data_IF_694866887464
#
_entry.id   IF_694866887464
#
_cell.length_a   1.000
_cell.length_b   1.000
_cell.length_c   1.000
_cell.angle_alpha   90.00
_cell.angle_beta   90.00
_cell.angle_gamma   90.00
#
_symmetry.space_group_name_H-M   'P 1'
#
loop_
_entity.id
_entity.type
_entity.pdbx_description
1 polymer ?
#
# COMPACT_ATOMS: atom_id res chain seq x y z
N UNK A 1 8.17 -10.73 14.42
CA UNK A 1 7.44 -11.06 13.12
C UNK A 1 7.46 -9.87 12.61
N UNK A 2 7.82 -9.05 11.60
CA UNK A 2 7.76 -8.00 10.65
C UNK A 2 6.58 -8.24 9.60
N UNK A 3 5.94 -7.26 8.96
CA UNK A 3 4.94 -7.34 7.79
C UNK A 3 4.73 -5.82 7.01
N UNK A 4 5.48 -6.28 6.00
CA UNK A 4 5.38 -5.10 5.22
C UNK A 4 4.39 -4.77 4.68
N UNK A 5 3.35 -3.94 4.44
CA UNK A 5 2.61 -3.42 3.92
C UNK A 5 2.32 -2.69 2.34
N UNK A 6 3.64 -2.20 2.42
CA UNK A 6 4.07 -1.95 0.93
C UNK A 6 5.16 -1.96 0.21
N UNK A 7 5.17 -3.09 -0.58
CA UNK A 7 6.39 -3.28 -0.75
C UNK A 7 6.10 -3.26 -2.68
N UNK A 8 6.80 -3.57 -3.83
CA UNK A 8 6.77 -3.60 -5.10
C UNK A 8 7.83 -4.04 -5.95
N UNK A 9 7.36 -4.66 -7.03
CA UNK A 9 8.43 -5.63 -7.87
C UNK A 9 7.96 -4.87 -9.41
N UNK A 10 9.09 -5.00 -10.40
CA UNK A 10 8.55 -4.69 -11.66
C UNK A 10 9.77 -3.71 -11.63
N UNK A 11 9.59 -2.64 -12.77
CA UNK A 11 10.47 -1.44 -13.44
C UNK A 11 9.72 -0.12 -12.81
N UNK A 12 10.71 0.78 -13.20
CA UNK A 12 10.10 2.24 -12.74
C UNK A 12 10.85 2.82 -13.86
N UNK A 13 9.80 3.58 -14.76
CA UNK A 13 10.22 3.93 -16.31
C UNK A 13 11.76 5.05 -16.29
N UNK A 14 11.87 5.79 -15.42
CA UNK A 14 12.41 6.94 -14.51
C UNK A 14 13.81 6.38 -14.15
N UNK A 15 13.89 5.49 -13.46
CA UNK A 15 15.13 5.34 -12.44
C UNK A 15 15.20 3.41 -12.65
N UNK A 16 16.71 3.23 -12.77
CA UNK A 16 16.79 1.94 -12.42
C UNK A 16 16.85 1.39 -10.99
N UNK A 17 15.78 0.67 -10.95
CA UNK A 17 15.47 0.16 -9.60
C UNK A 17 16.70 -1.26 -8.79
N UNK A 18 17.41 -1.55 -7.65
CA UNK A 18 17.73 -2.49 -7.30
C UNK A 18 16.49 -3.40 -6.23
N UNK A 19 16.60 -4.56 -6.51
CA UNK A 19 15.94 -4.97 -5.50
C UNK A 19 14.17 -5.21 -6.34
N UNK A 20 14.41 -5.26 -7.51
CA UNK A 20 12.96 -5.14 -8.30
C UNK A 20 12.21 -6.32 -8.84
N UNK A 21 12.80 -7.30 -8.76
CA UNK A 21 12.20 -8.98 -8.55
C UNK A 21 12.10 -9.28 -7.03
N UNK A 22 10.98 -10.95 -7.39
CA UNK A 22 10.53 -11.41 -6.35
C UNK A 22 11.75 -11.84 -4.90
N UNK A 23 12.68 -12.59 -6.29
CA UNK A 23 14.01 -13.06 -5.83
C UNK A 23 15.05 -12.42 -5.30
N UNK A 24 15.01 -11.31 -5.61
CA UNK A 24 16.06 -10.07 -4.72
C UNK A 24 15.50 -9.36 -3.75
N UNK A 25 14.56 -8.91 -3.90
CA UNK A 25 12.74 -8.46 -2.84
C UNK A 25 13.43 -9.55 -1.82
N UNK A 26 13.12 -11.01 -1.64
CA UNK A 26 12.93 -11.98 -0.87
C UNK A 26 14.19 -11.88 -0.60
N UNK A 27 15.56 -12.05 -1.02
CA UNK A 27 17.26 -11.67 -0.78
C UNK A 27 17.34 -10.43 0.90
N UNK A 28 16.42 -9.44 0.20
CA UNK A 28 16.71 -8.00 0.84
C UNK A 28 15.77 -8.43 2.24
N UNK A 29 14.73 -9.00 2.13
CA UNK A 29 13.87 -9.59 3.36
C UNK A 29 14.62 -10.35 4.12
N UNK A 30 15.33 -11.20 3.57
CA UNK A 30 15.80 -11.82 4.84
C UNK A 30 16.88 -11.11 5.26
N UNK A 31 17.75 -9.95 4.80
CA UNK A 31 18.71 -9.02 5.17
C UNK A 31 18.08 -8.17 6.40
N UNK A 32 16.64 -8.00 6.13
CA UNK A 32 15.96 -7.07 7.34
C UNK A 32 15.41 -7.72 8.13
N UNK A 33 15.16 -9.38 8.19
CA UNK A 33 14.26 -9.54 8.74
C UNK A 33 12.82 -9.32 8.63
N UNK A 34 12.35 -9.04 7.36
CA UNK A 34 11.07 -8.92 7.10
C UNK A 34 10.23 -10.64 6.73
N UNK A 35 9.60 -10.66 7.80
CA UNK A 35 8.81 -11.90 7.23
C UNK A 35 7.91 -12.31 6.32
N UNK A 36 6.95 -11.26 5.95
CA UNK A 36 5.97 -11.18 5.05
C UNK A 36 6.01 -9.90 4.36
N UNK A 37 5.72 -9.90 2.83
CA UNK A 37 5.50 -8.31 2.46
C UNK A 37 4.15 -8.63 1.24
N UNK A 38 3.51 -7.25 1.89
CA UNK A 38 2.26 -7.46 0.66
C UNK A 38 3.03 -6.82 -0.48
N UNK A 39 2.92 -7.27 -1.85
CA UNK A 39 3.89 -6.88 -3.29
C UNK A 39 2.43 -6.53 -4.37
N UNK A 40 2.84 -5.53 -4.91
CA UNK A 40 2.08 -5.51 -6.34
C UNK A 40 3.33 -4.75 -7.62
N UNK A 41 2.91 -5.30 -8.80
CA UNK A 41 3.47 -4.85 -9.34
C UNK A 41 3.90 -3.41 -9.94
N UNK A 42 4.89 -2.74 -10.20
CA UNK A 42 5.39 -1.45 -10.45
C UNK A 42 4.82 -1.05 -12.40
N UNK A 43 4.38 -1.99 -12.95
CA UNK A 43 4.35 -2.23 -14.96
C UNK A 43 3.22 -1.60 -14.42
N UNK A 44 2.10 -1.67 -13.74
CA UNK A 44 0.56 -1.79 -13.77
C UNK A 44 0.58 -0.32 -13.27
N UNK A 45 1.35 0.64 -13.10
CA UNK A 45 1.46 1.93 -13.31
C UNK A 45 1.24 2.39 -14.16
N UNK A 46 2.02 2.31 -15.55
CA UNK A 46 2.39 2.29 -16.46
C UNK A 46 1.88 1.67 -17.76
N UNK A 47 0.89 0.73 -17.33
CA UNK A 47 0.51 -0.68 -18.49
C UNK A 47 -0.83 0.10 -18.44
N UNK A 48 -1.20 0.78 -19.89
CA UNK A 48 -3.13 0.85 -19.87
C UNK A 48 -3.56 -0.57 -19.69
N UNK A 49 -3.29 -1.86 -20.17
CA UNK A 49 -3.90 -3.20 -19.76
C UNK A 49 -3.13 -3.18 -18.58
N UNK A 50 -3.78 -2.91 -17.29
CA UNK A 50 -3.18 -2.92 -15.99
C UNK A 50 -2.77 -4.85 -15.86
N UNK A 51 -3.57 -5.73 -16.20
CA UNK A 51 -3.46 -7.33 -16.23
C UNK A 51 -2.96 -8.04 -16.39
N UNK A 52 -2.22 -7.28 -17.31
CA UNK A 52 -0.80 -7.72 -17.67
C UNK A 52 0.02 -7.79 -16.55
N UNK A 53 0.15 -6.78 -16.06
CA UNK A 53 1.45 -6.59 -14.70
C UNK A 53 0.65 -7.60 -13.45
N UNK A 54 -0.72 -7.48 -13.42
CA UNK A 54 -0.85 -9.12 -12.79
C UNK A 54 -0.51 -9.91 -12.50
N UNK A 55 -0.69 -10.55 -14.32
CA UNK A 55 -0.19 -11.95 -15.17
C UNK A 55 1.79 -12.09 -15.01
N UNK A 56 2.46 -11.09 -15.29
CA UNK A 56 3.58 -11.21 -14.03
C UNK A 56 4.17 -11.08 -13.14
N UNK A 57 3.04 -10.44 -12.33
CA UNK A 57 3.29 -10.81 -10.55
C UNK A 57 3.03 -12.25 -10.40
N UNK A 58 2.11 -12.40 -10.66
CA UNK A 58 1.56 -13.81 -10.41
C UNK A 58 2.26 -14.96 -10.83
N UNK A 59 2.94 -15.21 -12.23
CA UNK A 59 3.70 -16.03 -12.90
C UNK A 59 5.10 -15.91 -12.30
N UNK A 60 5.81 -14.64 -11.91
CA UNK A 60 6.65 -14.97 -10.85
C UNK A 60 6.51 -15.70 -9.06
N UNK A 61 5.51 -15.28 -8.85
CA UNK A 61 5.02 -15.62 -7.47
C UNK A 61 5.32 -17.48 -7.26
N UNK A 62 4.45 -17.77 -8.83
CA UNK A 62 4.14 -19.36 -9.13
C UNK A 62 5.81 -19.65 -9.22
N UNK A 63 6.57 -19.37 -9.93
CA UNK A 63 8.13 -19.57 -10.33
C UNK A 63 8.52 -20.49 -8.94
N UNK A 64 8.26 -19.83 -7.70
CA UNK A 64 9.44 -20.43 -7.03
C UNK A 64 8.31 -20.29 -5.00
N UNK A 65 8.24 -21.62 -4.68
CA UNK A 65 7.40 -21.81 -3.36
C UNK A 65 7.54 -21.36 -2.73
N UNK A 66 9.06 -20.63 -2.12
CA UNK A 66 9.46 -19.55 -1.32
C UNK A 66 8.64 -18.11 -1.32
N UNK A 67 8.07 -17.93 -2.50
CA UNK A 67 7.65 -16.98 -2.88
C UNK A 67 6.52 -16.92 -2.26
N UNK A 68 5.71 -18.07 -2.54
CA UNK A 68 3.98 -17.32 -2.49
C UNK A 68 3.92 -18.13 -0.64
N UNK A 69 5.03 -18.27 0.13
CA UNK A 69 5.02 -18.28 1.48
C UNK A 69 5.64 -16.78 2.51
N UNK A 70 6.07 -15.83 1.10
CA UNK A 70 6.58 -14.65 1.82
C UNK A 70 6.14 -13.83 1.11
N UNK A 71 5.10 -13.24 -0.21
CA UNK A 71 4.58 -12.61 -0.18
C UNK A 71 3.30 -12.35 -0.69
N UNK A 72 2.47 -10.99 0.07
CA UNK A 72 0.87 -11.41 -0.10
C UNK A 72 0.71 -10.61 -1.18
N UNK A 73 0.49 -11.01 -2.43
CA UNK A 73 0.05 -10.24 -3.61
C UNK A 73 -1.03 -9.89 -4.05
N UNK A 74 -1.29 -7.87 -4.26
CA UNK A 74 -1.99 -7.13 -4.65
C UNK A 74 -2.01 -6.87 -6.15
N UNK A 75 -3.20 -6.62 -6.34
CA UNK A 75 -3.51 -6.53 -8.09
C UNK A 75 -3.40 -4.61 -8.10
N UNK A 76 -3.11 -5.05 -9.59
CA UNK A 76 -3.08 -2.94 -9.81
C UNK A 76 -4.29 -3.25 -10.55
N UNK A 77 -5.21 -2.14 -10.55
CA UNK A 77 -6.56 -2.28 -11.28
C UNK A 77 -6.97 -0.86 -12.09
N UNK A 78 -7.08 -0.73 -12.74
CA UNK A 78 -7.47 0.64 -13.77
C UNK A 78 -9.33 0.84 -14.26
N UNK A 79 -9.84 1.16 -13.01
CA UNK A 79 -11.12 1.28 -13.47
C UNK A 79 -11.61 2.17 -14.53
N UNK A 80 -11.05 2.72 -15.19
CA UNK A 80 -11.61 3.33 -16.07
C UNK A 80 -10.98 2.46 -17.82
N UNK A 81 -10.38 1.55 -17.77
CA UNK A 81 -10.56 0.51 -18.53
C UNK A 81 -11.28 -0.93 -18.92
N UNK A 82 -11.97 -0.71 -20.11
CA UNK A 82 -12.85 -1.67 -20.67
C UNK A 82 -12.78 -2.75 -20.00
N UNK A 83 -13.58 -4.01 -19.06
CA UNK A 83 -13.17 -5.18 -18.76
C UNK A 83 -12.50 -5.40 -17.22
N UNK A 84 -12.12 -4.02 -16.74
CA UNK A 84 -11.79 -4.53 -15.37
C UNK A 84 -12.43 -5.06 -14.40
N UNK A 85 -13.93 -4.96 -14.71
CA UNK A 85 -14.53 -6.11 -13.98
C UNK A 85 -13.80 -8.15 -13.91
N UNK A 86 -13.57 -7.89 -15.18
CA UNK A 86 -12.83 -9.19 -15.27
C UNK A 86 -11.87 -9.49 -14.88
N UNK A 87 -10.88 -8.61 -14.85
CA UNK A 87 -9.36 -8.35 -14.19
C UNK A 87 -9.80 -8.63 -12.83
N UNK A 88 -10.81 -7.91 -12.15
CA UNK A 88 -10.71 -8.11 -10.58
C UNK A 88 -11.38 -9.22 -10.26
N UNK A 89 -12.16 -10.05 -11.04
CA UNK A 89 -12.56 -11.37 -10.62
C UNK A 89 -11.50 -12.36 -11.10
N UNK A 90 -10.63 -12.39 -12.24
CA UNK A 90 -9.26 -13.16 -12.03
C UNK A 90 -8.22 -13.18 -11.39
N UNK A 91 -8.03 -11.59 -10.98
CA UNK A 91 -7.03 -11.55 -9.84
C UNK A 91 -7.59 -12.17 -8.47
N UNK A 92 -8.86 -12.59 -8.40
CA UNK A 92 -9.15 -12.80 -6.85
C UNK A 92 -9.23 -14.67 -6.76
N UNK A 93 -9.65 -14.98 -7.87
CA UNK A 93 -10.68 -16.15 -8.22
C UNK A 93 -9.25 -16.98 -8.54
N UNK A 94 -8.35 -16.70 -9.09
CA UNK A 94 -7.56 -17.48 -10.47
C UNK A 94 -6.54 -17.60 -9.27
N UNK A 95 -5.99 -15.98 -9.07
CA UNK A 95 -4.64 -15.66 -8.54
C UNK A 95 -4.57 -15.57 -7.44
N UNK A 96 -5.70 -15.84 -6.35
CA UNK A 96 -5.38 -15.35 -4.96
C UNK A 96 -4.97 -14.27 -4.47
N UNK A 97 -5.40 -13.18 -5.50
CA UNK A 97 -4.89 -12.09 -4.41
C UNK A 97 -5.85 -11.13 -3.57
N UNK A 98 -5.32 -10.70 -2.60
CA UNK A 98 -5.17 -10.44 -1.28
C UNK A 98 -6.11 -8.60 -1.36
N UNK A 99 -5.78 -7.89 -2.20
CA UNK A 99 -6.16 -6.48 -2.38
C UNK A 99 -5.91 -5.98 -3.36
N UNK A 100 -5.87 -4.61 -3.69
CA UNK A 100 -6.28 -3.92 -5.29
C UNK A 100 -5.23 -3.15 -4.97
N UNK A 101 -4.56 -2.38 -5.41
CA UNK A 101 -3.90 -0.76 -6.20
C UNK A 101 -4.58 -0.12 -6.48
N UNK A 102 -4.88 1.09 -6.50
CA UNK A 102 -5.27 2.43 -6.97
C UNK A 102 -3.98 3.09 -7.09
N UNK A 103 -4.40 4.02 -8.38
CA UNK A 103 -3.01 4.96 -9.27
C UNK A 103 -4.11 6.36 -9.94
N UNK A 104 -5.31 6.67 -9.26
CA UNK A 104 -5.91 7.42 -10.74
C UNK A 104 -5.02 8.36 -10.90
N UNK A 105 -3.93 8.98 -10.41
CA UNK A 105 -3.04 10.39 -11.24
C UNK A 105 -2.29 9.39 -12.52
N UNK A 106 -2.07 8.32 -12.74
CA UNK A 106 -1.05 7.76 -13.34
C UNK A 106 -2.36 7.16 -14.43
N UNK A 107 -3.66 6.66 -14.16
CA UNK A 107 -4.66 6.23 -14.85
C UNK A 107 -5.69 7.29 -15.05
N UNK A 108 -5.14 8.18 -15.29
CA UNK A 108 -6.27 9.45 -15.73
C UNK A 108 -7.54 9.65 -15.25
N UNK A 109 -8.05 9.09 -13.85
CA UNK A 109 -9.34 9.29 -13.44
C UNK A 109 -9.31 9.57 -12.23
N UNK A 110 -10.69 10.09 -11.73
CA UNK A 110 -11.39 10.91 -10.27
C UNK A 110 -11.46 9.71 -9.65
N UNK A 111 -11.10 9.70 -8.27
CA UNK A 111 -11.43 9.01 -7.29
C UNK A 111 -12.93 8.75 -6.61
N UNK A 112 -13.36 9.92 -7.37
CA UNK A 112 -15.29 9.96 -7.52
C UNK A 112 -15.94 9.35 -8.26
N UNK A 113 -15.26 9.07 -9.47
CA UNK A 113 -15.57 8.36 -10.59
C UNK A 113 -16.68 7.13 -10.59
N UNK A 114 -17.79 7.14 -11.06
CA UNK A 114 -18.58 5.69 -10.86
C UNK A 114 -17.96 4.95 -10.82
N UNK A 115 -17.33 4.48 -11.80
CA UNK A 115 -16.27 3.23 -12.13
C UNK A 115 -15.18 3.21 -10.85
N UNK A 116 -14.39 4.21 -9.85
CA UNK A 116 -13.82 3.69 -9.35
C UNK A 116 -14.51 3.24 -8.22
N UNK A 117 -15.72 4.16 -7.56
CA UNK A 117 -16.73 3.86 -6.40
C UNK A 117 -16.97 2.56 -6.52
N UNK A 118 -17.82 2.23 -7.95
CA UNK A 118 -18.20 0.59 -8.06
C UNK A 118 -17.10 -0.40 -7.63
N UNK A 119 -15.72 0.10 -7.92
CA UNK A 119 -14.78 -0.88 -8.23
C UNK A 119 -13.93 -0.95 -6.42
N UNK A 120 -14.50 -0.10 -5.54
CA UNK A 120 -14.21 -0.17 -4.06
C UNK A 120 -14.93 -0.85 -3.65
N UNK A 121 -16.51 -0.73 -3.81
CA UNK A 121 -17.67 -1.90 -3.54
C UNK A 121 -17.05 -2.68 -3.26
N UNK A 122 -17.42 -3.01 -4.61
CA UNK A 122 -16.91 -4.94 -5.04
C UNK A 122 -15.22 -5.29 -4.55
N UNK A 123 -14.31 -4.88 -3.78
CA UNK A 123 -13.58 -4.74 -3.33
C UNK A 123 -13.62 -5.22 -2.07
N UNK A 124 -14.85 -4.39 -1.58
CA UNK A 124 -15.43 -4.23 0.18
C UNK A 124 -15.96 -5.51 0.58
N UNK A 125 -16.79 -5.82 -1.15
CA UNK A 125 -17.87 -6.79 -1.00
C UNK A 125 -17.11 -8.28 -1.04
N UNK A 126 -15.82 -8.65 -1.41
CA UNK A 126 -14.47 -9.38 -1.92
C UNK A 126 -13.94 -9.78 -0.36
N UNK A 127 -13.74 -8.56 0.54
CA UNK A 127 -13.34 -8.24 1.20
C UNK A 127 -11.57 -8.38 1.36
N UNK A 128 -11.44 -7.50 -0.14
CA UNK A 128 -10.28 -7.24 -0.66
C UNK A 128 -9.90 -5.99 0.19
N UNK A 129 -8.33 -5.61 0.11
CA UNK A 129 -7.82 -4.55 0.94
C UNK A 129 -7.79 -3.76 -0.63
N UNK A 130 -7.92 -2.10 -0.32
CA UNK A 130 -8.25 -0.85 -1.43
C UNK A 130 -6.77 -0.18 -0.67
N UNK A 131 -5.84 -0.13 -1.38
CA UNK A 131 -4.67 0.41 -1.49
C UNK A 131 -4.21 1.74 -2.51
N UNK A 132 -4.18 2.77 -1.68
CA UNK A 132 -4.03 4.57 -2.37
C UNK A 132 -2.76 4.62 -2.17
N UNK A 133 -1.93 5.20 -2.76
CA UNK A 133 -0.22 5.87 -2.73
C UNK A 133 -0.24 7.25 -2.63
N UNK A 134 0.09 8.19 -1.70
CA UNK A 134 0.30 9.56 -2.25
C UNK A 134 1.08 9.89 -2.82
N UNK A 135 1.80 8.90 -3.28
CA UNK A 135 2.96 9.07 -4.18
C UNK A 135 3.97 8.04 -4.18
N UNK A 136 4.47 7.89 -5.34
CA UNK A 136 5.74 6.81 -5.79
C UNK A 136 6.56 7.12 -5.40
N UNK A 137 6.98 8.16 -6.17
CA UNK A 137 8.70 8.60 -5.89
C UNK A 137 8.80 9.90 -5.59
N UNK A 138 9.75 10.07 -4.41
CA UNK A 138 10.39 11.16 -3.94
C UNK A 138 10.26 12.57 -4.50
N UNK A 139 9.72 13.58 -4.83
CA UNK A 139 9.63 15.20 -5.98
C UNK A 139 11.50 15.38 -6.05
N UNK A 140 12.29 15.02 -5.13
CA UNK A 140 14.00 15.32 -5.16
C UNK A 140 14.44 14.41 -6.27
N UNK A 141 14.29 13.70 -6.37
CA UNK A 141 14.68 12.24 -7.42
C UNK A 141 13.84 12.13 -8.30
N UNK A 142 12.81 12.38 -8.79
CA UNK A 142 12.03 12.63 -9.94
C UNK A 142 12.18 13.13 -10.93
N UNK A 143 11.93 12.02 -12.23
CA UNK A 143 12.46 12.38 -13.59
C UNK A 143 11.04 14.13 -13.74
N UNK A 144 11.30 14.81 -14.41
CA UNK A 144 10.69 16.15 -15.37
C UNK A 144 9.21 15.68 -16.08
N UNK A 145 9.55 13.85 -16.43
CA UNK A 145 8.25 13.41 -17.42
C UNK A 145 7.45 12.76 -16.12
N UNK A 146 7.63 12.94 -14.86
CA UNK A 146 6.88 12.01 -14.18
C UNK A 146 5.81 13.03 -13.35
N UNK A 147 5.16 12.58 -12.66
CA UNK A 147 3.41 12.98 -12.35
C UNK A 147 4.15 14.24 -11.66
N UNK A 148 3.86 15.53 -11.14
CA UNK A 148 4.19 16.44 -10.27
C UNK A 148 3.58 16.04 -9.08
N UNK A 149 1.94 16.30 -9.10
CA UNK A 149 1.20 15.90 -8.10
C UNK A 149 1.32 15.01 -7.17
N UNK A 150 1.02 15.24 -6.24
CA UNK A 150 1.29 14.27 -5.00
C UNK A 150 -0.16 14.69 -4.35
N UNK A 151 -0.52 13.57 -4.01
CA UNK A 151 -1.81 13.49 -3.11
C UNK A 151 -1.67 13.09 -1.64
N UNK A 152 -2.47 14.01 -1.39
CA UNK A 152 -3.03 14.05 0.70
C UNK A 152 -3.75 13.30 0.99
N UNK A 153 -4.25 13.10 1.85
CA UNK A 153 -5.31 12.04 2.79
C UNK A 153 -6.70 12.93 2.72
N UNK A 154 -6.63 14.66 2.01
CA UNK A 154 -7.52 15.18 1.57
C UNK A 154 -8.17 14.86 -0.15
N UNK A 155 -7.34 14.02 -0.82
CA UNK A 155 -7.63 13.70 -1.96
C UNK A 155 -8.63 12.28 -1.99
N UNK A 156 -7.96 11.54 -0.69
CA UNK A 156 -8.83 10.23 -0.50
C UNK A 156 -10.24 10.35 0.36
N UNK A 157 -10.26 11.21 0.82
CA UNK A 157 -11.46 11.40 1.86
C UNK A 157 -12.86 10.80 0.90
N UNK A 158 -12.92 11.55 0.24
CA UNK A 158 -14.35 11.23 -0.88
C UNK A 158 -14.77 9.60 -1.06
N UNK A 159 -13.93 8.77 -1.44
CA UNK A 159 -13.79 7.22 -1.44
C UNK A 159 -14.08 7.13 -0.17
N UNK A 160 -13.81 7.46 0.70
CA UNK A 160 -13.72 6.52 1.89
C UNK A 160 -14.74 7.05 2.65
N UNK A 161 -15.36 8.24 2.15
CA UNK A 161 -16.91 8.37 3.00
C UNK A 161 -18.18 8.01 2.32
N UNK A 162 -17.65 7.51 1.00
CA UNK A 162 -18.29 6.59 -0.26
C UNK A 162 -18.67 5.57 0.65
N UNK A 163 -17.99 5.02 1.03
CA UNK A 163 -17.47 3.24 0.88
C UNK A 163 -16.38 3.00 2.60
N UNK A 164 -17.49 3.55 3.86
CA UNK A 164 -16.31 3.79 4.63
C UNK A 164 -15.86 2.53 5.59
N UNK A 165 -17.00 1.33 5.07
CA UNK A 165 -16.85 0.11 5.67
C UNK A 165 -15.96 -1.07 4.87
N UNK A 166 -15.40 -0.58 3.87
CA UNK A 166 -13.99 -1.23 2.92
C UNK A 166 -12.99 -0.84 3.86
N UNK A 167 -12.11 -2.03 3.29
CA UNK A 167 -10.54 -1.78 4.41
C UNK A 167 -9.39 -1.35 3.56
N UNK A 168 -8.62 -0.46 4.18
CA UNK A 168 -8.20 0.59 3.13
C UNK A 168 -6.22 0.14 3.97
N UNK A 169 -5.47 0.56 2.79
CA UNK A 169 -4.03 0.76 2.91
C UNK A 169 -4.06 2.07 2.28
N UNK A 170 -3.31 3.12 3.03
CA UNK A 170 -2.84 4.15 2.95
C UNK A 170 -1.64 4.68 2.67
N UNK A 171 -1.19 4.28 1.63
CA UNK A 171 0.28 4.61 1.66
C UNK A 171 1.24 5.45 1.19
N UNK A 172 3.12 5.73 1.43
CA UNK A 172 3.57 6.70 1.23
C UNK A 172 2.93 8.07 2.14
N UNK A 173 2.24 7.92 3.39
CA UNK A 173 1.29 9.00 3.20
C UNK A 173 1.89 9.99 3.89
N UNK A 174 3.14 10.00 4.43
CA UNK A 174 4.14 10.47 5.14
C UNK A 174 3.03 12.11 6.33
N UNK A 175 3.67 13.14 6.20
CA UNK A 175 3.36 14.48 6.80
C UNK A 175 2.11 14.82 6.26
N UNK A 176 1.07 14.11 5.09
CA UNK A 176 0.08 14.42 4.53
C UNK A 176 -1.17 13.91 4.99
N UNK A 177 -1.46 13.31 6.40
CA UNK A 177 -2.62 13.05 6.97
C UNK A 177 -3.28 14.03 7.67
N UNK A 178 -3.40 14.87 7.24
CA UNK A 178 -4.15 15.98 8.22
C UNK A 178 -5.41 16.47 7.61
N UNK A 179 -6.36 16.11 8.25
CA UNK A 179 -7.75 16.32 7.68
C UNK A 179 -8.64 17.00 8.90
N UNK A 180 -9.70 17.33 9.01
CA UNK A 180 -10.58 17.40 9.78
C UNK A 180 -11.11 16.94 10.87
N UNK A 181 -11.45 17.27 12.23
CA UNK A 181 -11.83 16.57 13.73
C UNK A 181 -13.14 15.86 13.06
N UNK A 182 -14.05 16.03 12.45
CA UNK A 182 -14.94 15.11 12.02
C UNK A 182 -14.60 13.76 11.08
N UNK A 183 -13.42 14.46 10.31
CA UNK A 183 -12.69 13.21 9.14
C UNK A 183 -11.99 12.26 10.01
N UNK A 184 -11.38 12.72 11.27
CA UNK A 184 -10.62 11.99 11.91
C UNK A 184 -10.54 11.18 12.93
N UNK A 185 -12.25 11.58 12.94
CA UNK A 185 -13.05 10.22 13.95
C UNK A 185 -13.99 9.18 12.66
N UNK A 186 -14.35 9.74 11.70
CA UNK A 186 -14.73 8.48 10.48
C UNK A 186 -13.24 7.91 10.65
N UNK A 187 -12.15 8.46 10.07
CA UNK A 187 -11.08 7.09 10.47
C UNK A 187 -10.64 6.05 11.41
N UNK A 188 -11.05 7.24 12.67
CA UNK A 188 -10.94 6.12 13.83
C UNK A 188 -11.69 4.94 13.87
N UNK A 189 -13.19 5.16 12.93
CA UNK A 189 -14.42 3.87 12.55
C UNK A 189 -13.21 3.02 12.04
N UNK A 190 -13.01 3.85 10.59
CA UNK A 190 -12.71 2.81 9.25
C UNK A 190 -11.55 1.86 9.72
N UNK A 191 -11.68 0.63 8.50
CA UNK A 191 -10.79 -0.51 9.27
C UNK A 191 -9.50 -0.25 8.05
N UNK A 192 -8.52 1.25 8.18
CA UNK A 192 -7.35 1.67 7.46
C UNK A 192 -6.40 1.46 8.14
N UNK A 193 -5.04 1.56 7.67
CA UNK A 193 -4.16 1.45 8.16
C UNK A 193 -3.15 2.73 6.82
N UNK A 194 -1.76 3.58 7.86
CA UNK A 194 -1.09 4.55 7.02
C UNK A 194 -0.07 3.11 7.82
N UNK A 195 0.84 3.58 6.16
CA UNK A 195 2.21 3.27 6.72
C UNK A 195 3.35 4.00 7.29
N UNK A 196 4.56 3.45 7.49
CA UNK A 196 5.56 4.20 8.43
C UNK A 196 6.52 4.31 7.02
N UNK A 197 6.05 4.23 5.23
CA UNK A 197 7.23 4.44 4.46
C UNK A 197 6.98 5.87 4.35
N UNK A 198 7.76 6.53 3.37
CA UNK A 198 7.77 8.11 3.12
C UNK A 198 8.82 9.01 3.58
N UNK A 199 8.00 10.03 3.70
CA UNK A 199 8.69 11.21 3.83
C UNK A 199 8.94 11.10 5.70
N UNK A 200 9.80 11.97 6.18
CA UNK A 200 9.83 11.66 7.89
C UNK A 200 8.43 11.85 8.23
N UNK A 201 8.21 11.29 9.10
CA UNK A 201 7.06 11.07 9.73
C UNK A 201 7.65 11.92 11.42
N UNK A 202 8.20 13.51 11.54
CA UNK A 202 8.81 13.83 12.00
C UNK A 202 8.00 13.26 13.31
N UNK A 203 6.74 12.75 13.44
CA UNK A 203 5.70 13.11 15.03
C UNK A 203 4.89 11.44 15.08
N UNK A 204 5.34 10.41 14.97
CA UNK A 204 4.91 9.51 14.73
C UNK A 204 3.84 8.86 16.11
N UNK A 205 4.63 9.51 17.16
CA UNK A 205 3.89 9.23 18.40
C UNK A 205 2.46 10.44 18.51
N UNK A 206 2.63 11.42 17.85
CA UNK A 206 1.70 12.37 18.12
C UNK A 206 0.66 11.45 16.97
N UNK A 207 1.03 11.34 15.83
CA UNK A 207 0.04 10.59 15.10
C UNK A 207 -0.79 9.07 15.74
N UNK A 208 -0.16 8.64 16.89
CA UNK A 208 -0.10 7.78 17.27
C UNK A 208 -1.44 7.71 18.41
N UNK A 209 -1.18 9.05 19.06
CA UNK A 209 -2.13 9.38 19.97
C UNK A 209 -3.23 9.90 19.04
N UNK A 210 -3.41 10.97 17.73
CA UNK A 210 -4.55 11.38 16.91
C UNK A 210 -5.41 10.42 16.53
N UNK A 211 -4.92 9.25 16.09
CA UNK A 211 -5.91 8.79 15.32
C UNK A 211 -6.00 7.11 16.06
N UNK A 212 -4.86 6.86 16.57
CA UNK A 212 -5.00 5.51 17.49
C UNK A 212 -3.79 4.63 16.71
N UNK A 213 -3.49 3.66 18.41
CA UNK A 213 -2.06 2.88 17.67
C UNK A 213 -2.51 1.51 17.02
N UNK A 214 -3.65 1.63 16.58
CA UNK A 214 -4.00 0.18 15.43
C UNK A 214 -4.49 0.77 14.04
N UNK A 215 -4.12 2.05 14.11
CA UNK A 215 -4.27 2.62 12.61
C UNK A 215 -3.17 2.88 11.71
N UNK A 216 -2.12 2.60 12.50
CA UNK A 216 -0.34 2.10 12.01
C UNK A 216 0.08 0.79 11.21
N UNK A 217 0.50 0.82 10.28
CA UNK A 217 1.60 -0.58 9.91
C UNK A 217 2.82 -0.10 9.62
N UNK A 218 3.92 -1.55 9.84
CA UNK A 218 5.31 -1.16 9.22
C UNK A 218 4.76 -1.29 6.99
N UNK A 219 5.77 -0.56 6.95
CA UNK A 219 5.55 0.08 5.35
C UNK A 219 7.23 0.25 4.65
N UNK A 220 7.51 -0.11 3.75
CA UNK A 220 9.35 0.35 3.06
C UNK A 220 8.70 0.95 2.38
N UNK A 221 7.91 0.87 1.33
CA UNK A 221 8.10 1.66 -0.17
C UNK A 221 9.23 0.47 -1.04
N UNK A 222 9.57 0.15 -0.46
CA UNK A 222 10.94 -0.75 -1.12
C UNK A 222 10.08 -1.54 -2.53
N UNK A 223 11.26 -1.25 -3.97
CA UNK A 223 12.74 -1.22 -3.95
C UNK A 223 12.63 0.81 -4.63
N UNK A 224 11.60 1.28 -4.33
CA UNK A 224 11.72 3.18 -4.48
C UNK A 224 12.64 3.49 -3.44
N UNK A 225 12.00 3.21 -2.33
CA UNK A 225 12.80 3.71 -1.12
C UNK A 225 13.75 2.25 0.08
N UNK A 226 14.32 3.20 0.92
CA UNK A 226 14.94 2.50 1.45
C UNK A 226 13.87 1.42 2.99
N UNK A 227 14.46 0.04 3.22
CA UNK A 227 13.80 -0.68 4.13
C UNK A 227 13.99 -0.12 5.59
N UNK A 228 15.07 0.61 5.92
CA UNK A 228 15.45 1.14 7.30
C UNK A 228 15.06 2.05 7.80
N UNK A 229 14.35 2.86 6.80
CA UNK A 229 13.03 3.82 7.19
C UNK A 229 11.75 4.09 7.71
N UNK A 230 11.06 3.19 7.37
CA UNK A 230 9.93 2.35 7.96
C UNK A 230 9.82 1.74 9.50
N UNK A 231 11.44 1.35 9.12
CA UNK A 231 11.47 0.55 10.43
C UNK A 231 12.23 1.18 11.90
N UNK A 232 12.52 1.69 11.55
CA UNK A 232 13.94 3.06 12.51
C UNK A 232 12.30 3.89 12.85
N UNK A 233 11.52 4.49 11.96
CA UNK A 233 10.24 5.30 12.76
C UNK A 233 9.50 4.22 14.42
N UNK A 234 9.54 2.83 13.63
CA UNK A 234 8.64 2.37 15.08
C UNK A 234 9.77 2.23 16.27
N UNK A 235 10.93 1.82 16.10
CA UNK A 235 12.01 0.99 16.85
C UNK A 235 12.46 2.42 17.84
N UNK A 236 12.33 4.17 17.06
CA UNK A 236 12.89 5.13 17.47
C UNK A 236 11.71 5.70 18.46
N UNK A 237 10.64 5.22 18.46
CA UNK A 237 9.78 5.64 19.49
C UNK A 237 10.05 5.65 21.32
N UNK A 238 9.95 6.42 21.57
CA UNK A 238 9.95 6.26 23.41
C UNK A 238 8.75 5.47 23.86
N UNK A 239 9.26 4.76 24.87
CA UNK A 239 8.13 3.98 25.74
C UNK A 239 7.05 4.91 26.17
N UNK A 240 7.20 6.26 26.45
CA UNK A 240 6.08 7.46 26.65
C UNK A 240 5.46 7.66 25.06
N UNK A 241 5.45 7.29 24.26
CA UNK A 241 5.13 7.14 22.79
C UNK A 241 4.49 5.66 22.57
N UNK A 242 4.91 5.07 22.53
CA UNK A 242 4.69 2.95 22.61
C UNK A 242 5.10 2.75 23.20
N UNK A 243 4.54 1.97 23.97
CA UNK A 243 5.11 0.76 24.92
C UNK A 243 5.75 -0.73 23.84
N UNK A 244 6.17 -1.22 23.98
CA UNK A 244 6.79 -2.51 22.76
C UNK A 244 5.31 -3.12 22.63
N UNK A 245 4.46 -3.25 23.59
CA UNK A 245 2.95 -4.24 22.77
C UNK A 245 2.48 -3.19 21.92
N UNK A 246 2.60 -1.99 21.82
CA UNK A 246 2.01 -1.42 20.93
C UNK A 246 2.97 -0.75 19.59
N UNK A 247 4.89 -1.15 19.97
CA UNK A 247 5.14 -1.86 18.59
C UNK A 247 5.11 -2.95 17.99
N UNK A 248 4.51 -3.82 18.62
CA UNK A 248 4.80 -5.07 17.73
C UNK A 248 2.97 -5.09 17.15
N UNK A 249 2.06 -4.44 17.77
CA UNK A 249 0.68 -4.01 16.72
C UNK A 249 1.16 -3.10 15.20
N UNK A 250 1.93 -2.48 15.42
CA UNK A 250 2.91 -1.10 13.80
C UNK A 250 3.86 -2.73 13.38
N UNK A 251 4.51 -3.46 14.07
CA UNK A 251 5.03 -4.77 13.34
C UNK A 251 4.72 -5.32 12.50
N UNK A 252 3.25 -5.93 12.92
CA UNK A 252 2.81 -6.85 12.71
C UNK A 252 1.13 -6.83 13.24
N UNK A 253 0.82 -6.80 14.49
CA UNK A 253 -0.40 -7.09 14.93
C UNK A 253 -1.48 -6.48 13.97
N UNK A 254 -1.22 -5.24 13.72
CA UNK A 254 -2.56 -4.37 12.92
C UNK A 254 -2.61 -4.84 11.42
N UNK A 255 -1.44 -5.00 10.63
CA UNK A 255 -1.75 -5.70 9.33
C UNK A 255 -2.27 -6.85 9.55
N UNK A 256 -1.54 -7.60 10.52
CA UNK A 256 -2.74 -9.23 10.59
C UNK A 256 -3.78 -9.16 10.33
N UNK A 257 -4.05 -8.03 11.34
CA UNK A 257 -6.02 -7.83 11.89
C UNK A 257 -6.59 -6.96 10.47
N UNK A 258 -6.39 -6.99 9.52
CA UNK A 258 -6.68 -6.33 8.51
C UNK A 258 -7.05 -7.28 7.24
N UNK A 259 -5.16 -7.98 7.16
CA UNK A 259 -5.40 -9.13 6.24
C UNK A 259 -6.20 -10.57 6.31
N UNK A 260 -6.50 -10.54 7.78
CA UNK A 260 -7.26 -11.76 8.17
C UNK A 260 -6.06 -13.00 8.15
N UNK A 261 -5.11 -12.76 8.51
CA UNK A 261 -4.00 -13.93 8.87
C UNK A 261 -3.04 -13.67 9.86
#
# INVERSE_FOLDING_TARGET
>A
MLLDINAHVGHWPFKQLKYNTCSTMLERMNKFGVDLSVVSNLNGVFYKDTQSANEELFDDLKSNKRFASRFIPFAVINPSYAGWQNDLKTCTTKMGMKGICLYPLYHDYEITDPACVELVQRARDLGLIVTFTHRIVDSRQRSWMDLSKEWTLKDIMPIIKKVPDAKYFVVNAANNITVSDEETQLLKKTNLLFDTSGRILTDLGEMIKKYGKDKFAFGTHSPVLDYLGGLLRIESLRESEADEATKQLLRSGNAKRILGI
#
